data_IF_343655943100
#
_entry.id   IF_343655943100
#
_cell.length_a   1.000
_cell.length_b   1.000
_cell.length_c   1.000
_cell.angle_alpha   90.00
_cell.angle_beta   90.00
_cell.angle_gamma   90.00
#
_symmetry.space_group_name_H-M   'P 1'
#
loop_
_entity.id
_entity.type
_entity.pdbx_description
1 polymer ?
#
# COMPACT_ATOMS: atom_id res chain seq x y z
N UNK A 1 9.44 -57.25 -28.62
CA UNK A 1 8.59 -56.56 -28.16
C UNK A 1 8.36 -55.67 -26.77
N UNK A 2 9.30 -54.63 -26.51
CA UNK A 2 9.21 -53.69 -25.28
C UNK A 2 9.22 -52.41 -26.07
N UNK A 3 8.01 -51.85 -26.01
CA UNK A 3 7.81 -50.39 -26.17
C UNK A 3 8.41 -49.85 -24.89
N UNK A 4 9.38 -48.62 -25.08
CA UNK A 4 9.70 -47.87 -23.47
C UNK A 4 8.96 -46.71 -24.06
N UNK A 5 7.44 -46.70 -23.44
CA UNK A 5 6.99 -45.31 -23.24
C UNK A 5 7.44 -43.93 -22.36
N UNK A 6 8.14 -43.64 -23.05
CA UNK A 6 9.18 -42.25 -22.65
C UNK A 6 7.85 -41.56 -21.82
N UNK A 7 7.82 -41.97 -20.48
CA UNK A 7 6.84 -40.65 -19.85
C UNK A 7 7.75 -39.45 -20.13
N UNK A 8 7.35 -38.67 -21.00
CA UNK A 8 7.24 -37.11 -20.80
C UNK A 8 7.11 -36.38 -20.06
N UNK A 9 7.83 -35.87 -18.80
CA UNK A 9 7.39 -35.45 -18.20
C UNK A 9 6.96 -34.07 -18.24
N UNK A 10 5.89 -33.94 -17.58
CA UNK A 10 5.05 -32.61 -17.85
C UNK A 10 5.61 -31.60 -17.04
N UNK A 11 6.60 -31.13 -17.61
CA UNK A 11 6.74 -29.98 -15.84
C UNK A 11 5.67 -28.98 -16.13
N UNK A 12 4.68 -28.74 -15.06
CA UNK A 12 3.96 -28.33 -14.65
C UNK A 12 4.63 -27.00 -14.72
N UNK A 13 3.64 -26.08 -15.89
CA UNK A 13 4.45 -24.52 -15.89
C UNK A 13 4.49 -24.06 -14.32
N UNK A 14 4.92 -23.58 -13.91
CA UNK A 14 4.75 -22.95 -12.62
C UNK A 14 4.60 -21.47 -13.18
N UNK A 15 3.38 -21.31 -12.67
CA UNK A 15 2.53 -19.84 -12.90
C UNK A 15 3.83 -19.00 -12.50
N UNK A 16 4.44 -18.06 -13.56
CA UNK A 16 5.03 -16.89 -12.98
C UNK A 16 4.16 -15.99 -11.94
N UNK A 17 4.59 -16.24 -10.47
CA UNK A 17 3.77 -15.66 -9.45
C UNK A 17 3.92 -14.28 -10.37
N UNK A 18 2.97 -13.01 -9.70
CA UNK A 18 2.74 -12.10 -9.73
C UNK A 18 2.93 -11.32 -9.10
N UNK A 19 3.77 -10.45 -8.68
CA UNK A 19 4.12 -9.27 -7.59
C UNK A 19 2.93 -8.04 -7.66
N UNK A 20 2.06 -7.71 -7.10
CA UNK A 20 0.76 -7.09 -6.99
C UNK A 20 0.94 -5.72 -6.27
N UNK A 21 1.82 -5.13 -5.92
CA UNK A 21 2.74 -4.61 -4.80
C UNK A 21 2.61 -4.43 -3.38
N UNK A 22 2.66 -2.87 -3.08
CA UNK A 22 2.33 -2.62 -1.49
C UNK A 22 1.36 -3.00 -0.88
N UNK A 23 0.85 -3.83 0.21
CA UNK A 23 -0.25 -3.46 0.67
C UNK A 23 -0.96 -3.24 1.72
N UNK A 24 -1.89 -2.28 2.86
CA UNK A 24 -2.14 -2.12 4.32
C UNK A 24 -2.24 -3.81 4.40
N UNK A 25 -2.15 -3.58 5.98
CA UNK A 25 -2.01 -4.92 6.81
C UNK A 25 -2.70 -4.92 8.15
N UNK A 26 -3.01 -3.41 8.89
CA UNK A 26 -3.77 -2.90 9.52
C UNK A 26 -4.89 -1.90 9.71
N UNK A 27 -5.81 -2.52 10.85
CA UNK A 27 -5.87 -3.12 11.77
C UNK A 27 -6.19 -4.25 11.65
N UNK A 28 -6.68 -4.90 10.58
CA UNK A 28 -6.68 -6.76 10.39
C UNK A 28 -5.42 -6.81 9.17
N UNK A 29 -4.73 -8.07 9.62
CA UNK A 29 -4.01 -8.60 8.91
C UNK A 29 -4.40 -8.83 7.63
N UNK A 30 -3.74 -8.65 6.50
CA UNK A 30 -4.39 -8.55 4.82
C UNK A 30 -4.77 -10.41 4.61
N UNK A 31 -3.75 -11.23 5.10
CA UNK A 31 -3.97 -12.53 5.28
C UNK A 31 -3.58 -13.74 6.61
N UNK A 32 -4.34 -14.25 6.71
CA UNK A 32 -4.66 -14.97 8.02
C UNK A 32 -4.48 -16.41 8.13
N UNK A 33 -4.85 -17.32 6.90
CA UNK A 33 -5.27 -18.42 7.03
C UNK A 33 -3.87 -19.56 7.27
N UNK A 34 -2.56 -19.14 6.84
CA UNK A 34 -1.39 -19.50 7.29
C UNK A 34 -0.04 -18.80 7.34
N UNK A 35 0.62 -19.25 8.83
CA UNK A 35 1.96 -17.77 8.58
C UNK A 35 2.85 -18.52 8.86
N UNK A 36 4.49 -18.23 8.27
CA UNK A 36 5.41 -18.42 8.99
C UNK A 36 6.23 -17.15 9.10
N UNK A 37 7.62 -17.31 10.05
CA UNK A 37 8.48 -16.23 10.62
C UNK A 37 9.92 -16.40 10.69
N UNK A 38 10.70 -16.32 10.11
CA UNK A 38 11.94 -16.33 9.86
C UNK A 38 13.00 -15.13 9.72
N UNK A 39 13.17 -14.02 10.73
CA UNK A 39 14.20 -13.04 10.58
C UNK A 39 15.99 -12.94 9.91
N UNK A 40 16.39 -14.63 9.64
CA UNK A 40 17.58 -14.82 9.43
C UNK A 40 17.67 -15.09 7.89
N UNK A 41 16.16 -15.97 7.29
CA UNK A 41 16.30 -16.90 6.32
C UNK A 41 14.99 -16.84 5.73
N UNK A 42 14.37 -15.60 6.03
CA UNK A 42 13.37 -15.51 4.87
C UNK A 42 13.25 -14.72 3.88
N UNK A 43 13.29 -15.71 2.61
CA UNK A 43 13.14 -15.50 0.70
C UNK A 43 11.91 -15.08 0.62
N UNK A 44 11.77 -14.14 -0.47
CA UNK A 44 10.48 -14.27 -1.50
C UNK A 44 9.98 -15.65 -1.98
N UNK A 45 10.91 -16.34 -2.35
CA UNK A 45 11.15 -17.70 -2.54
C UNK A 45 10.64 -18.94 -1.71
N UNK A 46 10.96 -18.62 -0.17
CA UNK A 46 10.55 -19.32 0.93
C UNK A 46 9.38 -19.22 1.13
N UNK A 47 8.70 -17.64 1.52
CA UNK A 47 7.28 -17.43 1.55
C UNK A 47 6.29 -17.94 0.11
N UNK A 48 6.72 -17.81 -1.01
CA UNK A 48 5.91 -18.33 -2.25
C UNK A 48 5.62 -20.19 -1.64
N UNK A 49 6.82 -20.38 -1.66
CA UNK A 49 7.01 -22.17 -1.71
C UNK A 49 5.58 -22.79 -0.06
N UNK A 50 6.38 -22.18 0.44
CA UNK A 50 5.55 -22.42 1.94
C UNK A 50 3.83 -21.82 1.85
N UNK A 51 3.21 -21.26 1.29
CA UNK A 51 2.23 -20.44 1.01
C UNK A 51 1.04 -21.11 -0.45
N UNK A 52 2.23 -21.75 -1.42
CA UNK A 52 1.38 -22.45 -2.46
C UNK A 52 1.57 -23.82 -2.09
N UNK A 53 2.30 -24.48 -1.14
CA UNK A 53 2.32 -25.81 -0.33
C UNK A 53 1.53 -25.99 0.98
N UNK A 54 0.60 -24.57 0.95
CA UNK A 54 -0.58 -24.65 1.97
C UNK A 54 -1.72 -24.56 0.62
N UNK A 55 -1.44 -24.24 -0.34
CA UNK A 55 -2.55 -24.40 -1.13
C UNK A 55 -3.36 -23.00 -1.66
N UNK A 56 -2.42 -21.75 -1.23
CA UNK A 56 -3.38 -20.43 -0.67
C UNK A 56 -2.81 -19.62 -2.33
N UNK A 57 -3.52 -19.01 -2.51
CA UNK A 57 -3.45 -18.63 -4.11
C UNK A 57 -3.02 -16.86 -3.91
N UNK A 58 -3.10 -16.54 -2.72
CA UNK A 58 -2.20 -15.02 -2.25
C UNK A 58 -1.05 -15.33 -1.29
N UNK A 59 -0.29 -14.58 -1.34
CA UNK A 59 0.75 -14.59 -0.33
C UNK A 59 1.64 -13.31 -0.12
N UNK A 60 1.86 -12.85 0.91
CA UNK A 60 3.10 -11.73 1.37
C UNK A 60 3.92 -11.58 2.40
N UNK A 61 5.00 -10.85 2.18
CA UNK A 61 5.92 -10.84 3.15
C UNK A 61 5.97 -9.63 3.99
N UNK A 62 5.94 -9.55 5.53
CA UNK A 62 6.56 -8.24 5.97
C UNK A 62 7.68 -8.43 6.83
N UNK A 63 7.41 -6.57 7.23
CA UNK A 63 9.02 -6.89 8.48
C UNK A 63 10.01 -7.78 8.24
N UNK A 64 10.37 -7.94 7.17
CA UNK A 64 11.73 -8.43 6.23
C UNK A 64 12.08 -9.86 6.75
N UNK A 65 11.18 -10.61 7.70
CA UNK A 65 10.92 -11.77 7.90
C UNK A 65 9.77 -12.89 8.26
N UNK A 66 8.68 -12.00 7.79
CA UNK A 66 6.92 -12.61 8.46
C UNK A 66 6.56 -13.01 6.64
N UNK A 67 6.09 -14.16 7.00
CA UNK A 67 5.30 -15.01 5.54
C UNK A 67 3.68 -15.10 5.85
N UNK A 68 3.11 -14.64 5.04
CA UNK A 68 1.76 -14.89 5.31
C UNK A 68 0.78 -15.67 3.81
N UNK A 69 -0.08 -16.23 4.32
CA UNK A 69 -1.02 -16.63 3.37
C UNK A 69 -2.28 -16.83 3.22
N UNK A 70 -3.21 -16.69 2.00
CA UNK A 70 -4.61 -17.07 2.33
C UNK A 70 -4.96 -16.83 0.74
N UNK A 71 -6.35 -16.90 0.61
CA UNK A 71 -6.82 -16.59 -1.22
C UNK A 71 -7.81 -15.19 -0.99
N UNK A 72 -8.20 -14.40 0.38
CA UNK A 72 -9.04 -13.36 0.51
C UNK A 72 -8.43 -12.31 1.01
N UNK A 73 -7.99 -11.35 0.32
CA UNK A 73 -7.62 -10.11 1.13
C UNK A 73 -8.87 -10.04 2.16
N UNK A 74 -8.50 -9.46 3.62
CA UNK A 74 -9.45 -9.31 4.49
C UNK A 74 -9.99 -7.75 4.28
N UNK A 75 -10.36 -7.22 5.05
CA UNK A 75 -11.16 -5.30 4.81
C UNK A 75 -10.24 -4.29 5.29
N UNK A 76 -10.21 -3.67 4.42
CA UNK A 76 -9.14 -2.56 4.82
C UNK A 76 -7.41 -2.90 4.11
N UNK A 77 -7.75 -3.98 3.53
CA UNK A 77 -6.09 -4.17 2.88
C UNK A 77 -6.36 -4.11 1.29
N UNK A 78 -5.86 -2.67 1.09
CA UNK A 78 -5.86 -2.35 0.06
C UNK A 78 -4.32 -1.69 -0.56
N UNK A 79 -4.04 -1.22 -1.83
CA UNK A 79 -2.71 -0.67 -2.46
C UNK A 79 -2.14 0.19 -1.57
N UNK A 80 -1.35 0.03 -0.86
CA UNK A 80 -0.25 1.30 -0.44
C UNK A 80 0.69 1.91 -1.10
N UNK A 81 1.64 3.27 -0.48
CA UNK A 81 2.80 3.29 -1.52
C UNK A 81 3.63 2.08 -1.81
N UNK A 82 4.76 2.48 -2.81
CA UNK A 82 5.77 1.39 -2.52
C UNK A 82 6.74 1.44 -1.41
N UNK A 83 7.33 2.66 -1.45
CA UNK A 83 7.91 2.87 -0.24
C UNK A 83 7.85 2.48 0.89
N UNK A 84 6.57 2.23 1.16
CA UNK A 84 6.03 1.50 2.55
C UNK A 84 6.33 -0.02 2.80
N UNK A 85 6.28 -0.32 1.46
CA UNK A 85 7.14 -2.26 1.60
C UNK A 85 8.48 -2.03 0.79
N UNK A 86 9.67 -1.75 1.85
CA UNK A 86 11.07 -1.14 1.26
C UNK A 86 12.22 -2.04 2.54
N UNK A 87 11.54 -2.72 3.15
CA UNK A 87 12.32 -3.86 4.11
C UNK A 87 13.29 -4.87 3.33
N UNK A 88 14.11 -4.96 3.36
CA UNK A 88 15.12 -6.45 2.77
C UNK A 88 14.96 -7.64 3.59
N UNK A 89 14.46 -8.70 2.84
CA UNK A 89 14.14 -10.29 3.11
C UNK A 89 15.94 -10.09 4.37
N UNK A 90 15.48 -11.05 5.08
CA UNK A 90 16.49 -11.60 6.14
C UNK A 90 17.39 -12.25 5.46
N UNK A 91 16.99 -13.29 4.67
CA UNK A 91 17.59 -14.36 3.41
C UNK A 91 18.11 -13.93 2.26
N UNK A 92 17.67 -12.83 1.98
CA UNK A 92 18.35 -12.03 0.85
C UNK A 92 18.39 -10.63 0.53
N UNK A 93 19.24 -9.56 1.14
CA UNK A 93 19.14 -8.89 1.27
C UNK A 93 18.46 -8.05 -0.06
N UNK A 94 18.92 -8.23 -1.62
CA UNK A 94 18.04 -7.78 -2.87
C UNK A 94 17.16 -7.98 -2.85
N UNK A 95 16.46 -8.31 -2.14
CA UNK A 95 14.93 -9.21 -2.22
C UNK A 95 13.96 -8.03 -0.95
N UNK A 96 12.98 -7.54 -1.55
CA UNK A 96 11.81 -6.70 -0.94
C UNK A 96 10.94 -7.90 0.16
N UNK A 97 10.69 -7.75 1.44
CA UNK A 97 9.89 -8.55 2.76
C UNK A 97 8.76 -7.75 2.95
N UNK A 98 8.12 -6.71 2.55
CA UNK A 98 7.26 -5.85 2.93
C UNK A 98 8.05 -4.96 3.54
N UNK A 99 6.83 -4.40 4.67
CA UNK A 99 8.01 -3.15 6.13
C UNK A 99 6.89 -3.22 6.78
N UNK A 100 6.41 -2.38 7.93
CA UNK A 100 6.11 -2.31 9.37
C UNK A 100 4.81 -2.08 9.15
N UNK A 101 3.92 -2.97 9.51
CA UNK A 101 2.53 -3.22 9.16
C UNK A 101 2.38 -3.35 7.33
N UNK A 102 2.84 -3.90 6.55
CA UNK A 102 2.96 -3.69 5.24
C UNK A 102 3.11 -4.87 4.53
N UNK A 103 2.27 -5.47 3.78
CA UNK A 103 2.86 -6.47 3.14
C UNK A 103 3.09 -6.13 1.69
N UNK A 104 4.52 -7.29 1.43
CA UNK A 104 4.31 -7.48 -0.21
C UNK A 104 3.68 -8.13 -0.55
N UNK A 105 2.75 -7.92 -1.48
CA UNK A 105 1.74 -8.85 -1.95
C UNK A 105 2.01 -10.03 -3.38
N UNK A 106 2.00 -10.89 -3.12
CA UNK A 106 2.03 -11.81 -4.68
C UNK A 106 0.53 -12.61 -4.75
N UNK A 107 0.65 -13.21 -5.95
CA UNK A 107 -0.47 -14.48 -6.16
C UNK A 107 -0.06 -14.86 -7.71
N UNK A 108 -0.74 -16.20 -7.74
CA UNK A 108 -1.00 -17.07 -8.45
C UNK A 108 -1.63 -16.72 -10.00
N UNK A 109 -2.33 -15.58 -9.77
CA UNK A 109 -2.99 -14.77 -10.77
C UNK A 109 -2.48 -13.48 -12.01
N UNK A 110 -2.70 -13.25 -12.88
CA UNK A 110 -1.80 -12.17 -13.79
C UNK A 110 -2.55 -10.56 -13.06
N UNK A 111 -3.65 -11.10 -12.68
CA UNK A 111 -4.56 -9.23 -11.89
C UNK A 111 -4.16 -9.51 -10.58
N UNK A 112 -4.47 -8.61 -9.95
CA UNK A 112 -4.39 -8.19 -8.31
C UNK A 112 -5.48 -8.73 -8.01
N UNK A 113 -5.83 -9.86 -6.79
CA UNK A 113 -6.94 -9.72 -5.91
C UNK A 113 -7.85 -8.15 -6.17
N UNK A 114 -9.19 -8.81 -5.77
CA UNK A 114 -10.44 -7.77 -5.40
C UNK A 114 -9.96 -7.49 -3.85
N UNK A 115 -10.13 -5.58 -3.42
CA UNK A 115 -10.17 -5.38 -2.15
C UNK A 115 -11.74 -4.69 -1.43
N UNK A 116 -11.37 -4.68 -0.39
CA UNK A 116 -12.42 -4.36 0.38
C UNK A 116 -12.33 -3.36 1.33
N UNK A 117 -12.34 -2.17 0.53
CA UNK A 117 -11.96 -0.65 0.97
C UNK A 117 -12.99 -1.08 2.52
N UNK A 118 -12.09 0.67 3.42
CA UNK A 118 -12.89 0.86 4.20
C UNK A 118 -14.55 1.80 3.78
N UNK A 119 -15.56 1.50 4.63
CA UNK A 119 -16.62 1.57 4.23
C UNK A 119 -17.20 3.45 4.27
N UNK A 120 -16.98 3.98 3.57
CA UNK A 120 -17.03 5.76 2.84
C UNK A 120 -18.60 6.02 2.34
N UNK A 121 -18.98 7.14 2.30
CA UNK A 121 -19.94 7.93 1.55
C UNK A 121 -19.62 7.95 0.21
N UNK A 122 -20.95 7.55 -0.99
CA UNK A 122 -20.96 7.42 -1.98
C UNK A 122 -20.48 9.21 -2.66
N UNK A 123 -19.24 9.06 -3.46
CA UNK A 123 -18.71 10.23 -3.58
C UNK A 123 -18.32 10.03 -5.36
N UNK A 124 -17.57 10.83 -6.19
CA UNK A 124 -17.58 10.80 -7.76
C UNK A 124 -16.68 11.69 -7.86
N UNK A 125 -15.84 12.88 -7.29
CA UNK A 125 -14.92 13.55 -8.17
C UNK A 125 -13.92 14.22 -6.73
N UNK A 126 -13.33 14.81 -6.72
CA UNK A 126 -12.39 15.32 -5.12
C UNK A 126 -12.02 17.05 -5.77
N UNK A 127 -12.41 17.77 -5.29
CA UNK A 127 -12.51 19.44 -4.79
C UNK A 127 -11.58 19.87 -4.45
N UNK A 128 -10.41 20.43 -4.64
CA UNK A 128 -9.64 21.70 -3.71
C UNK A 128 -10.15 22.35 -3.17
N UNK A 129 -9.83 22.01 -1.45
CA UNK A 129 -10.15 23.42 -0.62
C UNK A 129 -9.36 24.33 -0.87
N UNK A 130 -8.03 24.04 -0.89
CA UNK A 130 -7.13 25.13 -0.89
C UNK A 130 -6.06 24.78 -0.01
N UNK A 131 -4.69 25.94 0.05
CA UNK A 131 -3.71 25.79 1.31
C UNK A 131 -3.76 25.75 1.99
N UNK A 132 -3.60 24.63 3.01
CA UNK A 132 -3.96 24.72 4.45
C UNK A 132 -2.78 24.76 5.57
N UNK A 133 -2.59 25.64 6.36
CA UNK A 133 -1.67 25.08 7.61
C UNK A 133 -1.89 23.95 8.37
N UNK A 134 -0.72 23.34 8.29
CA UNK A 134 -0.49 22.56 9.80
C UNK A 134 -0.88 23.07 11.07
N UNK A 135 -1.44 22.20 12.52
CA UNK A 135 -2.17 22.98 13.72
C UNK A 135 -0.70 22.14 14.74
N UNK A 136 0.29 23.33 15.30
CA UNK A 136 0.88 22.57 16.52
C UNK A 136 0.51 22.28 17.53
N UNK A 137 1.15 20.74 17.45
CA UNK A 137 0.62 19.72 18.83
C UNK A 137 -0.58 18.97 18.19
N UNK A 138 -1.47 18.96 17.57
CA UNK A 138 -1.86 18.18 16.60
C UNK A 138 -1.51 17.99 15.34
N UNK A 139 -2.56 17.82 14.26
CA UNK A 139 -2.71 17.54 13.22
C UNK A 139 -3.92 18.18 11.87
N UNK A 140 -3.27 19.27 11.04
CA UNK A 140 -4.76 19.34 10.23
C UNK A 140 -5.87 18.63 9.84
N UNK A 141 -5.35 17.61 9.36
CA UNK A 141 -6.20 15.96 9.64
C UNK A 141 -5.67 14.54 10.62
N UNK A 142 -6.60 14.58 10.90
CA UNK A 142 -5.99 13.78 12.23
C UNK A 142 -6.44 12.06 12.21
N UNK A 143 -6.78 11.59 10.72
CA UNK A 143 -6.76 10.29 10.35
C UNK A 143 -5.41 9.39 10.27
N UNK A 144 -5.50 8.58 9.26
CA UNK A 144 -4.36 7.90 8.81
C UNK A 144 -3.38 8.42 8.08
N UNK A 145 -1.79 7.92 7.33
CA UNK A 145 -1.39 9.06 6.78
C UNK A 145 -0.34 8.20 6.20
N UNK A 146 0.08 8.32 5.20
CA UNK A 146 1.42 7.50 3.79
C UNK A 146 2.39 8.44 3.71
N UNK A 147 3.70 8.38 3.21
CA UNK A 147 4.87 8.94 2.63
C UNK A 147 5.11 8.26 1.85
N UNK A 148 4.86 8.82 0.79
CA UNK A 148 6.02 8.24 -0.94
C UNK A 148 7.40 9.22 -0.96
N UNK A 149 8.54 9.04 -0.68
CA UNK A 149 9.90 9.53 -1.74
C UNK A 149 9.59 9.82 -3.15
N UNK A 150 8.81 8.74 -3.28
CA UNK A 150 9.50 8.85 -5.20
C UNK A 150 7.44 8.57 -5.99
N UNK A 151 6.50 8.23 -5.60
CA UNK A 151 4.98 7.81 -6.04
C UNK A 151 3.98 8.80 -5.23
N UNK A 152 4.25 9.65 -4.48
CA UNK A 152 3.06 10.61 -4.31
C UNK A 152 2.44 11.11 -5.11
N UNK A 153 1.34 11.53 -5.55
CA UNK A 153 0.58 11.97 -6.38
C UNK A 153 -0.81 12.64 -5.53
N UNK A 154 -1.56 13.25 -6.08
CA UNK A 154 -2.89 13.98 -5.71
C UNK A 154 -3.82 12.47 -5.68
N UNK A 155 -3.89 11.97 -6.96
CA UNK A 155 -4.90 10.65 -7.04
C UNK A 155 -3.92 9.80 -5.99
N UNK A 156 -3.07 9.14 -5.96
CA UNK A 156 -2.46 8.24 -4.85
C UNK A 156 -3.02 8.88 -3.75
N UNK A 157 -2.74 9.88 -3.12
CA UNK A 157 -3.08 10.78 -1.64
C UNK A 157 -4.93 10.26 -1.94
N UNK A 158 -5.49 10.78 -2.98
CA UNK A 158 -7.28 10.92 -2.58
C UNK A 158 -7.60 8.92 -2.62
N UNK A 159 -6.94 8.08 -3.19
CA UNK A 159 -7.24 6.93 -3.34
C UNK A 159 -6.87 6.29 -2.29
N UNK A 160 -6.11 6.70 -1.69
CA UNK A 160 -5.30 5.85 -0.05
C UNK A 160 -6.41 6.48 1.27
N UNK A 161 -6.32 7.38 1.18
CA UNK A 161 -7.36 7.98 2.51
C UNK A 161 -9.10 7.90 1.68
N UNK A 162 -9.41 7.76 0.51
CA UNK A 162 -10.90 7.23 0.72
C UNK A 162 -11.06 5.62 0.51
N UNK A 163 -10.27 4.49 0.16
CA UNK A 163 -9.81 3.35 0.88
C UNK A 163 -9.89 3.27 2.44
N UNK A 164 -8.81 4.24 3.19
CA UNK A 164 -8.87 4.28 4.44
C UNK A 164 -10.58 4.66 5.16
N UNK A 165 -11.31 5.04 4.44
CA UNK A 165 -12.79 5.90 4.95
C UNK A 165 -13.11 6.91 5.06
N UNK A 166 -11.82 7.90 4.62
CA UNK A 166 -11.48 9.22 4.83
C UNK A 166 -12.05 9.73 3.46
N UNK A 167 -13.25 11.12 3.92
CA UNK A 167 -12.85 11.98 2.44
C UNK A 167 -12.67 13.09 2.23
N UNK A 168 -11.67 13.67 3.38
CA UNK A 168 -10.67 14.58 3.13
C UNK A 168 -9.21 13.99 3.46
N UNK A 169 -8.70 14.54 2.46
CA UNK A 169 -7.37 14.08 2.20
C UNK A 169 -6.62 15.51 2.23
N UNK A 170 -5.03 15.64 2.31
CA UNK A 170 -3.71 16.79 2.38
C UNK A 170 -2.87 16.39 2.10
N UNK A 171 -2.45 17.01 0.95
CA UNK A 171 -1.01 16.32 0.63
C UNK A 171 0.65 17.86 1.37
N UNK A 172 1.35 17.17 1.50
CA UNK A 172 2.05 17.98 2.49
C UNK A 172 3.91 17.59 1.59
N UNK A 173 4.38 18.74 2.16
CA UNK A 173 6.19 18.49 1.81
C UNK A 173 6.38 17.89 1.11
N UNK A 174 5.77 17.60 -0.40
CA UNK A 174 6.15 16.75 -1.78
C UNK A 174 5.49 15.40 -1.50
N UNK A 175 5.76 14.70 -0.61
CA UNK A 175 5.28 13.19 -0.36
C UNK A 175 4.91 12.54 0.44
N UNK A 176 3.85 13.97 1.79
CA UNK A 176 3.09 13.30 2.78
C UNK A 176 1.75 13.34 2.61
N UNK A 177 1.05 11.94 2.43
CA UNK A 177 -0.27 12.16 2.25
C UNK A 177 -1.26 12.24 3.87
N UNK A 178 -1.96 12.70 4.24
CA UNK A 178 -2.89 13.12 5.12
C UNK A 178 -4.49 13.07 5.15
N UNK A 179 -4.91 12.09 6.32
CA UNK A 179 -6.65 11.54 5.63
C UNK A 179 -7.35 12.32 6.84
N UNK A 180 -8.44 12.38 6.74
CA UNK A 180 -9.54 13.09 7.32
C UNK A 180 -11.12 12.94 7.39
N UNK A 181 -11.69 13.28 8.80
CA UNK A 181 -13.00 13.09 8.42
C UNK A 181 -13.64 14.70 7.93
N UNK A 182 -12.54 15.63 8.90
CA UNK A 182 -12.74 17.01 8.88
C UNK A 182 -11.73 17.55 8.95
N UNK A 183 -11.77 19.17 8.47
CA UNK A 183 -10.35 20.00 9.01
C UNK A 183 -10.53 20.41 10.13
N UNK A 184 -9.29 20.50 10.92
CA UNK A 184 -9.14 20.74 11.85
C UNK A 184 -9.44 22.23 12.17
N UNK A 185 -10.22 22.95 13.09
CA UNK A 185 -10.75 23.89 12.76
C UNK A 185 -9.60 25.17 13.68
N UNK A 186 -8.36 24.69 14.16
CA UNK A 186 -7.59 25.63 14.40
C UNK A 186 -6.66 25.37 12.77
N UNK A 187 -6.50 24.86 11.96
CA UNK A 187 -6.18 24.89 10.67
C UNK A 187 -6.19 26.34 10.09
N UNK A 188 -5.36 27.33 9.07
CA UNK A 188 -5.96 28.58 8.50
C UNK A 188 -5.82 28.58 7.19
N UNK A 189 -6.49 28.90 6.22
CA UNK A 189 -6.34 29.06 5.17
C UNK A 189 -5.33 30.19 4.27
N UNK A 190 -4.48 29.66 3.92
CA UNK A 190 -2.76 30.33 3.57
C UNK A 190 -3.01 30.88 1.73
N UNK A 191 -2.59 31.47 1.05
CA UNK A 191 -1.94 31.89 0.07
C UNK A 191 -1.72 30.44 -0.49
N UNK A 192 -2.28 29.86 -2.15
CA UNK A 192 -2.12 29.03 -2.33
C UNK A 192 -0.07 28.61 -2.97
N UNK A 193 0.47 30.12 -2.92
CA UNK A 193 1.54 30.09 -3.10
C UNK A 193 2.70 29.88 -2.38
N UNK A 194 2.24 28.91 -1.29
CA UNK A 194 2.92 28.77 -0.27
C UNK A 194 2.51 26.72 -0.27
N UNK A 195 1.93 25.96 -0.83
CA UNK A 195 1.74 24.62 -1.41
C UNK A 195 1.81 24.03 -2.74
N UNK A 196 3.05 24.87 -3.42
CA UNK A 196 3.70 25.16 -4.71
C UNK A 196 5.06 23.74 -5.00
N UNK A 197 5.23 22.83 -3.75
CA UNK A 197 5.95 22.02 -3.83
C UNK A 197 5.76 20.49 -4.72
N UNK A 198 6.37 20.12 -5.82
CA UNK A 198 6.01 19.26 -6.97
C UNK A 198 5.82 18.03 -5.92
N UNK A 199 4.71 16.79 -6.44
CA UNK A 199 4.11 15.78 -6.08
C UNK A 199 5.93 15.18 -6.16
N UNK A 200 6.49 14.20 -5.34
CA UNK A 200 7.55 13.42 -5.48
C UNK A 200 7.29 12.41 -7.06
N UNK A 201 5.95 11.60 -7.26
CA UNK A 201 5.51 10.68 -8.19
C UNK A 201 4.99 11.55 -9.47
N UNK A 202 4.65 12.86 -9.42
CA UNK A 202 4.22 13.84 -10.21
C UNK A 202 4.49 15.28 -10.39
N UNK A 203 5.78 15.10 -10.85
CA UNK A 203 5.99 16.85 -10.69
C UNK A 203 5.75 18.21 -11.58
N UNK A 204 4.84 17.53 -12.16
CA UNK A 204 3.24 18.73 -12.44
C UNK A 204 2.32 18.89 -11.45
N UNK A 205 2.24 18.22 -10.40
CA UNK A 205 1.12 18.31 -9.39
C UNK A 205 1.80 19.48 -8.30
N UNK A 206 1.07 19.91 -7.94
CA UNK A 206 1.53 20.53 -6.68
C UNK A 206 0.55 19.69 -5.18
N UNK A 207 1.97 19.55 -4.03
CA UNK A 207 1.69 18.32 -3.35
C UNK A 207 2.14 19.63 -1.65
N UNK A 208 1.75 20.59 -1.42
CA UNK A 208 1.69 21.40 -0.55
C UNK A 208 2.56 21.99 -0.15
N UNK A 209 3.40 22.44 0.99
CA UNK A 209 4.51 23.02 1.24
C UNK A 209 5.29 22.62 2.35
N UNK A 210 5.97 22.91 3.27
CA UNK A 210 6.69 23.27 4.71
C UNK A 210 5.64 23.46 5.16
N UNK A 211 5.22 22.69 6.40
CA UNK A 211 3.92 22.73 7.28
C UNK A 211 2.61 23.69 6.36
N UNK A 212 2.45 22.68 5.32
CA UNK A 212 1.47 23.21 4.62
C UNK A 212 0.70 22.38 3.27
N UNK A 213 -0.81 21.98 4.09
CA UNK A 213 -1.23 21.40 3.05
C UNK A 213 -2.32 21.32 2.05
N UNK A 214 -1.76 21.06 0.59
CA UNK A 214 -2.83 21.22 -0.46
C UNK A 214 -4.03 20.28 0.27
N UNK A 215 -5.09 20.98 0.60
CA UNK A 215 -6.22 19.97 1.48
C UNK A 215 -7.47 19.86 -0.16
N UNK A 216 -7.77 18.87 -0.06
CA UNK A 216 -9.17 18.48 -0.81
C UNK A 216 -10.30 17.67 -0.47
N UNK A 217 -11.36 17.50 -1.00
CA UNK A 217 -12.03 16.50 -0.12
C UNK A 217 -12.87 15.75 -1.63
N UNK A 218 -13.41 14.62 -1.19
CA UNK A 218 -14.18 13.94 -2.30
C UNK A 218 -15.55 14.05 -1.74
N UNK A 219 -16.20 14.48 -3.11
CA UNK A 219 -17.83 14.90 -3.51
C UNK A 219 -18.59 14.16 -3.97
#
# INVERSE_FOLDING_TARGET
>A
MQHLLALAAVVPAVLAQTFYGCYTEVPTRALSDFSQVDYDNMTVGICETFCTGQGSTLWGLEYGGECYCGDVLAQGSFPAFSTDCAMPCGGDTAEVCGGPNRLSLYGTSAEPPAVTPYPHDPVTETQYEGCWTEVPGVRALEGVSAVSASDMTIDGCANYCLNSGYLWFGLEYTAECYCGNELNTNSTNVDDTECIMPCSGNPDEDCGGPDRLSVYQWV
#
